data_IF_196923535658
#
_entry.id   IF_196923535658
#
_cell.length_a   1.000
_cell.length_b   1.000
_cell.length_c   1.000
_cell.angle_alpha   90.00
_cell.angle_beta   90.00
_cell.angle_gamma   90.00
#
_symmetry.space_group_name_H-M   'P 1'
#
loop_
_entity.id
_entity.type
_entity.pdbx_description
1 polymer ?
#
# COMPACT_ATOMS: atom_id res chain seq x y z
N UNK A 1 28.07 50.31 -75.48
CA UNK A 1 27.00 51.71 -75.09
C UNK A 1 25.47 50.69 -74.52
N UNK A 2 25.19 50.58 -73.51
CA UNK A 2 24.00 50.66 -72.39
C UNK A 2 23.75 48.87 -72.37
N UNK A 3 24.22 49.06 -70.61
CA UNK A 3 23.72 48.80 -69.43
C UNK A 3 22.01 48.57 -69.31
N UNK A 4 21.93 47.48 -68.82
CA UNK A 4 21.93 47.57 -67.25
C UNK A 4 21.42 46.09 -66.53
N UNK A 5 21.96 47.01 -65.41
CA UNK A 5 22.34 45.59 -63.98
C UNK A 5 20.43 45.92 -63.42
N UNK A 6 20.10 44.71 -62.52
CA UNK A 6 19.42 44.47 -61.75
C UNK A 6 19.31 43.01 -61.45
N UNK A 7 19.22 42.71 -60.04
CA UNK A 7 19.04 41.98 -58.62
C UNK A 7 17.98 41.11 -59.23
N UNK A 8 17.91 39.52 -58.42
CA UNK A 8 18.94 39.40 -57.40
C UNK A 8 17.80 38.37 -56.59
N UNK A 9 17.88 36.96 -56.14
CA UNK A 9 17.52 36.62 -55.09
C UNK A 9 18.14 35.20 -54.92
N UNK A 10 18.80 34.59 -54.22
CA UNK A 10 19.33 33.58 -53.81
C UNK A 10 18.02 33.25 -52.66
N UNK A 11 17.19 31.94 -53.39
CA UNK A 11 16.31 31.16 -52.48
C UNK A 11 16.66 29.98 -52.11
N UNK A 12 18.34 30.18 -50.65
CA UNK A 12 18.48 28.97 -49.97
C UNK A 12 17.50 28.07 -49.19
N UNK A 13 16.85 27.52 -49.53
CA UNK A 13 15.28 27.08 -49.02
C UNK A 13 16.29 26.17 -47.67
N UNK A 14 16.35 26.37 -46.03
CA UNK A 14 16.97 26.09 -45.04
C UNK A 14 15.99 24.65 -44.65
N UNK A 15 16.29 23.77 -44.58
CA UNK A 15 15.20 22.57 -44.33
C UNK A 15 15.36 22.78 -42.98
N UNK A 16 14.60 23.50 -41.78
CA UNK A 16 14.76 23.23 -40.57
C UNK A 16 14.91 21.51 -40.08
N UNK A 17 15.53 21.13 -39.72
CA UNK A 17 15.77 19.70 -39.02
C UNK A 17 15.10 20.36 -37.42
N UNK A 18 14.33 19.74 -37.38
CA UNK A 18 13.65 19.92 -36.08
C UNK A 18 14.54 18.67 -35.14
N UNK A 19 15.56 19.15 -34.15
CA UNK A 19 15.59 18.59 -33.37
C UNK A 19 14.56 18.32 -32.39
N UNK A 20 13.97 17.00 -32.24
CA UNK A 20 13.28 16.08 -31.78
C UNK A 20 14.05 15.71 -30.49
N UNK A 21 14.10 16.28 -29.35
CA UNK A 21 14.46 15.81 -28.52
C UNK A 21 14.11 14.34 -27.56
N UNK A 22 15.26 13.48 -27.73
CA UNK A 22 15.31 12.43 -27.28
C UNK A 22 14.27 12.20 -25.78
N UNK A 23 13.28 12.97 -25.60
CA UNK A 23 13.04 13.38 -24.23
C UNK A 23 11.50 12.98 -23.96
N UNK A 24 10.84 12.44 -25.25
CA UNK A 24 9.27 12.25 -24.97
C UNK A 24 9.16 10.61 -25.16
N UNK A 25 10.15 9.63 -24.56
CA UNK A 25 9.85 8.05 -24.74
C UNK A 25 9.96 7.96 -23.20
N UNK A 26 10.00 8.61 -22.03
CA UNK A 26 9.99 8.16 -20.72
C UNK A 26 8.99 8.56 -19.61
N UNK A 27 7.66 9.01 -20.24
CA UNK A 27 6.56 9.45 -19.31
C UNK A 27 5.48 8.25 -18.71
N UNK A 28 5.23 7.09 -19.48
CA UNK A 28 3.93 5.88 -19.38
C UNK A 28 4.39 4.55 -18.73
N UNK A 29 5.30 4.59 -18.17
CA UNK A 29 5.56 3.00 -17.19
C UNK A 29 5.90 3.39 -15.58
N UNK A 30 4.96 4.53 -15.40
CA UNK A 30 4.12 4.76 -13.70
C UNK A 30 3.49 3.01 -13.66
N UNK A 31 4.29 2.14 -13.21
CA UNK A 31 3.93 0.47 -12.75
C UNK A 31 2.74 0.97 -11.84
N UNK A 32 1.54 0.71 -12.20
CA UNK A 32 0.40 0.99 -11.46
C UNK A 32 0.76 -0.02 -9.75
N UNK A 33 0.96 0.18 -8.85
CA UNK A 33 1.05 0.05 -7.60
C UNK A 33 -0.20 -0.66 -7.46
N UNK A 34 -0.21 -2.39 -7.16
CA UNK A 34 -1.32 -2.77 -6.91
C UNK A 34 -1.18 -2.79 -5.14
N UNK A 35 -2.17 -2.33 -4.53
CA UNK A 35 -2.27 -2.54 -2.76
C UNK A 35 -2.71 -4.11 -2.77
N UNK A 36 -2.02 -4.56 -2.02
CA UNK A 36 -2.78 -6.23 -1.65
C UNK A 36 -3.37 -6.25 0.03
N UNK A 37 -4.18 -6.45 -0.26
CA UNK A 37 -5.18 -6.72 1.41
C UNK A 37 -5.77 -7.95 1.99
N UNK A 38 -5.54 -8.20 2.84
CA UNK A 38 -6.16 -9.52 3.38
C UNK A 38 -7.28 -8.95 4.50
N UNK A 39 -8.63 -9.61 4.56
CA UNK A 39 -9.24 -9.54 5.86
C UNK A 39 -9.58 -10.81 6.44
N UNK A 40 -9.23 -11.19 7.43
CA UNK A 40 -9.90 -11.96 8.13
C UNK A 40 -10.71 -12.42 9.95
N UNK A 41 -11.04 -12.60 10.11
CA UNK A 41 -11.72 -13.08 11.14
C UNK A 41 -10.83 -14.73 11.95
N UNK A 42 -10.04 -14.32 12.69
CA UNK A 42 -8.85 -15.12 12.57
C UNK A 42 -9.47 -16.51 13.71
N UNK A 43 -10.63 -16.05 14.53
CA UNK A 43 -11.46 -16.76 15.73
C UNK A 43 -10.52 -17.18 16.74
N UNK A 44 -10.00 -16.35 17.44
CA UNK A 44 -9.02 -16.34 18.81
C UNK A 44 -9.92 -16.57 19.86
N UNK A 45 -11.20 -16.66 19.62
CA UNK A 45 -11.90 -17.14 20.96
C UNK A 45 -11.87 -18.61 20.85
N UNK A 46 -11.62 -19.42 19.98
CA UNK A 46 -11.74 -20.75 20.19
C UNK A 46 -10.33 -21.51 20.40
N UNK A 47 -10.23 -21.46 21.68
CA UNK A 47 -8.48 -21.73 22.45
C UNK A 47 -7.70 -23.12 22.05
N UNK A 48 -8.38 -24.14 21.27
CA UNK A 48 -7.96 -25.13 20.81
C UNK A 48 -7.03 -24.73 19.78
N UNK A 49 -5.48 -25.06 19.74
CA UNK A 49 -4.50 -24.97 18.73
C UNK A 49 -4.19 -23.74 18.48
N UNK A 50 -5.00 -22.60 19.11
CA UNK A 50 -4.84 -21.04 19.10
C UNK A 50 -3.02 -20.68 18.19
N UNK A 51 -2.18 -21.16 19.10
CA UNK A 51 -0.89 -21.01 18.25
C UNK A 51 -0.78 -21.60 17.20
N UNK A 52 -0.85 -22.90 17.21
CA UNK A 52 -0.41 -23.74 15.88
C UNK A 52 -1.17 -22.43 14.49
N UNK A 53 -2.59 -22.41 14.78
CA UNK A 53 -4.01 -21.08 14.11
C UNK A 53 -3.02 -19.91 13.31
N UNK A 54 -2.33 -19.27 14.75
CA UNK A 54 -1.94 -18.09 14.72
C UNK A 54 -0.40 -17.98 14.10
N UNK A 55 -0.12 -19.03 14.08
CA UNK A 55 1.33 -19.31 12.89
C UNK A 55 1.01 -19.41 11.34
N UNK A 56 -0.17 -20.22 11.27
CA UNK A 56 -1.13 -20.34 9.92
C UNK A 56 -1.05 -19.05 9.11
N UNK A 57 -1.73 -18.47 9.94
CA UNK A 57 -2.12 -16.68 9.52
C UNK A 57 -0.98 -16.20 9.15
N UNK A 58 0.11 -15.65 10.04
CA UNK A 58 1.47 -15.21 9.71
C UNK A 58 2.11 -15.88 8.89
N UNK A 59 2.24 -17.16 8.38
CA UNK A 59 2.65 -17.42 7.01
C UNK A 59 2.09 -17.50 5.88
N UNK A 60 0.33 -17.17 5.89
CA UNK A 60 -0.17 -16.72 5.17
C UNK A 60 -0.09 -15.46 4.77
N UNK A 61 -0.29 -14.30 5.51
CA UNK A 61 0.11 -13.15 5.46
C UNK A 61 1.60 -12.58 4.77
N UNK A 62 2.57 -13.70 5.31
CA UNK A 62 4.06 -13.39 4.52
C UNK A 62 4.10 -14.01 2.97
N UNK A 63 3.19 -14.75 2.34
CA UNK A 63 3.36 -15.42 1.29
C UNK A 63 2.31 -14.62 0.72
N UNK A 64 1.66 -14.01 0.80
CA UNK A 64 0.39 -13.29 -0.16
C UNK A 64 1.35 -11.73 -0.37
N UNK A 65 2.31 -11.86 0.49
CA UNK A 65 3.13 -10.41 0.65
C UNK A 65 2.37 -9.08 0.63
N UNK A 66 1.10 -9.39 1.56
CA UNK A 66 0.20 -8.11 1.73
C UNK A 66 0.54 -6.96 2.01
N UNK A 67 0.23 -5.64 1.58
CA UNK A 67 0.43 -4.49 2.06
C UNK A 67 -0.39 -3.76 3.55
N UNK A 68 -1.42 -4.55 3.53
CA UNK A 68 -2.59 -4.16 4.45
C UNK A 68 -2.99 -5.49 4.92
N UNK A 69 -3.49 -6.06 6.19
CA UNK A 69 -4.37 -6.56 7.04
C UNK A 69 -5.08 -6.53 7.54
N UNK A 70 -6.43 -6.68 7.84
CA UNK A 70 -7.89 -6.62 8.85
C UNK A 70 -7.21 -7.73 9.63
N UNK A 71 -7.65 -8.11 10.58
CA UNK A 71 -8.12 -8.94 11.49
C UNK A 71 -9.53 -8.40 12.48
N UNK A 72 -10.30 -10.11 12.77
CA UNK A 72 -11.26 -9.73 13.56
C UNK A 72 -11.22 -10.87 14.63
N UNK A 73 -11.75 -10.79 15.76
CA UNK A 73 -11.91 -11.65 16.94
C UNK A 73 -10.06 -12.14 17.25
N UNK A 74 -9.10 -11.55 17.32
CA UNK A 74 -7.57 -11.29 18.01
C UNK A 74 -7.72 -11.47 19.61
N UNK A 75 -7.08 -11.87 20.35
CA UNK A 75 -6.74 -12.59 21.94
C UNK A 75 -5.68 -11.94 21.89
N UNK A 76 -5.35 -11.35 23.31
CA UNK A 76 -3.84 -10.86 23.84
C UNK A 76 -2.80 -11.93 23.26
N UNK A 77 -3.26 -13.32 22.96
CA UNK A 77 -2.26 -14.07 22.89
C UNK A 77 -1.75 -14.42 21.66
N UNK A 78 -2.89 -13.88 21.24
CA UNK A 78 -2.65 -14.00 19.44
C UNK A 78 -2.01 -12.76 18.64
N UNK A 79 -2.41 -11.68 19.83
CA UNK A 79 -1.65 -10.44 18.92
C UNK A 79 -0.22 -10.55 19.38
N UNK A 80 0.23 -10.82 20.48
CA UNK A 80 1.81 -11.24 20.80
C UNK A 80 2.52 -11.67 20.06
N UNK A 81 1.70 -13.37 19.48
CA UNK A 81 2.40 -14.12 18.70
C UNK A 81 2.25 -12.99 17.10
N UNK A 82 1.57 -12.29 16.74
CA UNK A 82 1.83 -11.39 15.83
C UNK A 82 2.67 -10.55 15.72
N UNK A 83 2.93 -9.96 16.88
CA UNK A 83 4.09 -8.81 16.92
C UNK A 83 5.56 -9.30 16.67
N UNK A 84 5.34 -10.54 17.69
CA UNK A 84 6.51 -11.43 17.70
C UNK A 84 7.40 -11.93 16.00
N UNK A 85 6.25 -12.26 15.55
CA UNK A 85 6.22 -13.22 14.01
C UNK A 85 6.20 -12.19 12.46
N UNK A 86 5.17 -11.53 12.74
CA UNK A 86 5.00 -9.71 11.96
C UNK A 86 6.21 -9.11 12.31
N UNK A 87 6.86 -8.79 12.29
CA UNK A 87 8.35 -7.35 12.40
C UNK A 87 8.12 -7.03 11.24
N UNK A 88 8.28 -7.32 10.02
CA UNK A 88 7.97 -6.43 8.89
C UNK A 88 6.79 -5.68 9.08
N UNK A 89 5.40 -6.00 9.78
CA UNK A 89 4.16 -5.57 9.79
C UNK A 89 4.43 -4.68 10.81
N UNK A 90 3.38 -3.33 11.14
CA UNK A 90 3.02 -2.43 12.66
C UNK A 90 1.96 -3.61 12.55
N UNK A 91 1.81 -3.44 13.61
CA UNK A 91 1.09 -4.18 14.03
C UNK A 91 -0.31 -3.47 15.03
N UNK A 92 -1.70 -2.70 14.97
CA UNK A 92 -2.51 -1.96 15.59
C UNK A 92 -3.62 -2.66 16.09
N UNK A 93 -3.45 -2.72 17.33
CA UNK A 93 -5.01 -3.15 17.94
C UNK A 93 -5.93 -2.77 18.51
N UNK A 94 -7.36 -3.03 18.14
CA UNK A 94 -8.65 -2.05 18.75
C UNK A 94 -8.95 -2.12 20.62
N UNK A 95 -8.00 -3.17 20.94
CA UNK A 95 -8.01 -2.96 23.09
C UNK A 95 -6.39 -4.05 23.01
N UNK A 96 -6.69 -4.09 24.53
CA UNK A 96 -6.03 -4.62 24.78
C UNK A 96 -6.06 -6.07 25.66
N UNK A 97 -7.58 -6.17 26.15
CA UNK A 97 -8.51 -7.58 26.93
C UNK A 97 -9.50 -7.93 25.69
N UNK A 98 -10.08 -8.93 26.26
CA UNK A 98 -11.16 -9.91 25.55
C UNK A 98 -10.45 -10.22 23.87
N UNK A 99 -11.34 -10.39 23.03
CA UNK A 99 -11.07 -10.30 21.95
C UNK A 99 -11.54 -8.81 21.12
N UNK A 100 -10.75 -8.62 20.35
CA UNK A 100 -10.78 -7.00 19.46
C UNK A 100 -10.17 -7.24 17.82
N UNK A 101 -9.99 -6.20 16.78
CA UNK A 101 -9.92 -6.06 16.04
C UNK A 101 -8.62 -5.76 15.14
N UNK A 102 -7.79 -5.88 15.05
CA UNK A 102 -6.57 -5.67 14.32
C UNK A 102 -5.99 -4.78 13.16
N UNK A 103 -5.70 -3.66 12.59
CA UNK A 103 -5.06 -3.48 11.31
C UNK A 103 -3.52 -4.10 11.32
N UNK A 104 -3.18 -4.02 10.65
CA UNK A 104 -1.60 -4.99 10.12
C UNK A 104 -1.26 -4.23 9.09
N UNK A 105 0.07 -3.34 8.55
CA UNK A 105 0.38 -2.84 7.84
C UNK A 105 1.73 -2.79 7.39
N UNK A 106 2.54 -3.42 6.06
CA UNK A 106 3.86 -3.20 5.74
C UNK A 106 4.73 -2.33 5.57
N UNK A 107 5.25 -2.51 6.64
CA UNK A 107 6.27 -0.78 6.64
C UNK A 107 7.06 -0.70 5.61
N UNK A 108 7.46 -1.13 4.58
CA UNK A 108 8.12 -1.19 3.38
C UNK A 108 7.40 -0.48 2.19
N UNK A 109 5.82 -1.03 2.21
CA UNK A 109 5.20 -0.21 1.23
C UNK A 109 3.84 0.19 1.76
N UNK A 110 3.73 0.67 3.32
CA UNK A 110 2.34 1.60 3.84
C UNK A 110 3.11 2.73 4.82
N UNK A 111 2.76 3.60 4.61
CA UNK A 111 3.39 4.74 5.62
C UNK A 111 2.21 5.42 6.51
N UNK A 112 2.33 5.16 8.30
CA UNK A 112 1.29 5.90 8.56
C UNK A 112 1.28 7.10 9.30
N UNK A 113 0.25 7.28 9.26
CA UNK A 113 0.09 8.63 9.69
C UNK A 113 -1.01 9.32 11.04
N UNK A 114 -1.30 7.41 11.13
CA UNK A 114 -2.13 8.09 12.51
C UNK A 114 -4.03 7.03 12.96
N UNK A 115 -4.02 6.78 13.58
CA UNK A 115 -5.22 5.74 14.30
C UNK A 115 -6.28 6.38 14.76
N UNK A 116 -7.59 5.80 14.94
CA UNK A 116 -8.28 6.49 15.72
C UNK A 116 -9.17 5.32 15.63
N UNK A 117 -9.55 5.01 17.31
CA UNK A 117 -10.52 3.73 17.59
C UNK A 117 -12.23 4.73 18.03
N UNK A 118 -13.67 4.25 17.06
CA UNK A 118 -14.81 4.89 17.21
C UNK A 118 -15.58 3.54 18.18
N UNK A 119 -15.74 4.12 19.12
CA UNK A 119 -16.79 2.98 19.64
C UNK A 119 -18.14 2.77 19.15
N UNK A 120 -18.45 1.73 19.27
CA UNK A 120 -20.32 1.32 19.17
C UNK A 120 -20.66 0.60 20.47
N UNK A 121 -22.17 1.38 20.34
CA UNK A 121 -22.86 0.93 21.81
C UNK A 121 -23.20 -0.54 21.97
N UNK A 122 -22.55 -1.24 21.74
CA UNK A 122 -22.96 -2.46 21.64
C UNK A 122 -22.62 -3.50 22.85
N UNK A 123 -23.09 -4.45 22.83
CA UNK A 123 -22.74 -5.96 23.76
C UNK A 123 -22.06 -6.76 23.50
N UNK A 124 -21.01 -6.39 22.65
CA UNK A 124 -19.86 -7.42 21.93
C UNK A 124 -18.85 -7.20 22.00
N UNK A 125 -18.78 -6.00 22.76
CA UNK A 125 -17.35 -4.91 22.54
C UNK A 125 -16.97 -4.55 21.07
N UNK A 126 -17.69 -4.11 20.35
CA UNK A 126 -17.52 -4.00 18.96
C UNK A 126 -16.30 -2.35 18.73
N UNK A 127 -15.99 -2.16 18.57
CA UNK A 127 -15.45 -0.80 17.86
C UNK A 127 -14.87 -0.83 16.21
N UNK A 128 -14.75 0.60 15.74
CA UNK A 128 -14.23 0.62 14.68
C UNK A 128 -12.78 0.90 14.81
N UNK A 129 -11.58 0.82 14.15
CA UNK A 129 -10.27 0.64 14.10
C UNK A 129 -9.98 1.62 12.84
N UNK A 130 -10.17 2.99 12.63
CA UNK A 130 -9.63 3.69 11.36
C UNK A 130 -8.26 3.80 11.47
N UNK A 131 -7.37 3.41 10.68
CA UNK A 131 -6.18 3.79 10.58
C UNK A 131 -6.10 4.71 9.44
N UNK A 132 -5.30 5.81 9.12
CA UNK A 132 -4.68 6.83 8.23
C UNK A 132 -3.35 6.36 7.48
N UNK A 133 -3.25 5.79 6.43
CA UNK A 133 -1.80 5.24 5.76
C UNK A 133 -1.21 6.41 4.04
#
# INVERSE_FOLDING_TARGET
MSSDDREGSENNSEVAVASTSAEELNSDTKTKSVLKFITWNTDGLHREHLIPRAEAVCRTILNEQADIVFLQEVVPQSAEYFRNHLTDYQCLFGNEEGYFIGTLFKKSTVSYKGSQIIDFPTTMARNCLKVNV
#
